data_IF_420142835113
#
_entry.id   IF_420142835113
#
_cell.length_a   1.000
_cell.length_b   1.000
_cell.length_c   1.000
_cell.angle_alpha   90.00
_cell.angle_beta   90.00
_cell.angle_gamma   90.00
#
_symmetry.space_group_name_H-M   'P 1'
#
loop_
_entity.id
_entity.type
_entity.pdbx_description
1 polymer ?
#
# COMPACT_ATOMS: atom_id res chain seq x y z
N UNK A 1 15.11 2.43 -21.30
CA UNK A 1 14.49 2.00 -19.98
C UNK A 1 15.61 2.24 -19.58
N UNK A 2 14.92 2.81 -18.11
CA UNK A 2 16.58 3.13 -16.55
C UNK A 2 16.18 1.69 -15.96
N UNK A 3 17.59 0.99 -15.77
CA UNK A 3 17.94 0.22 -15.56
C UNK A 3 17.82 0.26 -13.82
N UNK A 4 17.02 -0.56 -13.03
CA UNK A 4 16.99 -1.42 -11.90
C UNK A 4 18.37 -1.31 -11.43
N UNK A 5 19.27 -0.38 -11.29
CA UNK A 5 20.70 -0.95 -10.35
C UNK A 5 20.14 -1.78 -9.08
N UNK A 6 20.95 -2.63 -8.16
CA UNK A 6 20.38 -3.26 -7.34
C UNK A 6 21.11 -2.29 -6.30
N UNK A 7 21.32 -0.82 -6.06
CA UNK A 7 21.55 0.12 -5.25
C UNK A 7 20.79 -0.67 -3.96
N UNK A 8 22.19 -0.65 -3.40
CA UNK A 8 22.04 -1.00 -1.83
C UNK A 8 21.10 0.44 -0.67
N UNK A 9 20.30 0.94 -1.27
CA UNK A 9 19.00 2.01 -0.61
C UNK A 9 17.85 0.96 0.16
N UNK A 10 18.38 0.66 1.44
CA UNK A 10 18.05 0.21 2.51
C UNK A 10 15.94 0.78 2.18
N UNK A 11 15.65 -0.08 1.76
CA UNK A 11 14.15 0.21 1.31
C UNK A 11 13.52 0.94 2.32
N UNK A 12 12.13 1.53 2.12
CA UNK A 12 11.44 2.39 3.15
C UNK A 12 11.06 1.46 4.40
N UNK A 13 11.32 1.52 5.75
CA UNK A 13 10.89 0.42 6.63
C UNK A 13 10.19 1.19 7.87
N UNK A 14 8.74 0.08 7.77
CA UNK A 14 8.01 0.31 9.02
C UNK A 14 8.37 -0.06 10.15
N UNK A 15 8.71 0.46 10.92
CA UNK A 15 9.30 0.11 11.87
C UNK A 15 7.89 -0.23 13.26
N UNK A 16 8.46 -0.90 14.35
CA UNK A 16 6.78 -1.37 14.83
C UNK A 16 5.93 -0.01 15.68
N UNK A 17 4.66 0.29 15.79
CA UNK A 17 4.37 1.66 16.27
C UNK A 17 4.34 2.77 15.15
N UNK A 18 5.39 2.79 14.19
CA UNK A 18 5.37 3.92 12.91
C UNK A 18 4.36 3.81 12.08
N UNK A 19 3.86 5.07 11.46
CA UNK A 19 3.67 4.78 10.16
C UNK A 19 3.76 5.14 9.30
N UNK A 20 3.70 4.65 7.85
CA UNK A 20 4.38 5.19 6.72
C UNK A 20 3.67 5.99 5.32
N UNK A 21 3.42 7.63 4.80
CA UNK A 21 2.61 7.28 3.54
C UNK A 21 3.27 6.97 2.39
N UNK A 22 2.53 6.04 1.84
CA UNK A 22 3.05 5.05 0.64
C UNK A 22 2.50 6.06 -0.82
N UNK A 23 1.52 7.10 -0.51
CA UNK A 23 1.37 7.96 -1.43
C UNK A 23 1.14 8.94 -0.68
N UNK A 24 1.29 10.18 -0.96
CA UNK A 24 1.30 11.51 -0.23
C UNK A 24 0.96 12.85 -1.31
N UNK A 25 -0.46 12.96 -1.48
CA UNK A 25 -1.20 13.87 -2.00
C UNK A 25 -1.29 13.72 -3.87
N UNK A 26 -0.99 12.28 -4.02
CA UNK A 26 -0.29 12.00 -5.56
C UNK A 26 -1.47 11.84 -6.42
N UNK A 27 -1.10 12.01 -7.73
CA UNK A 27 -2.45 11.70 -9.18
C UNK A 27 -1.79 10.67 -9.18
N UNK A 28 -2.17 9.10 -8.75
CA UNK A 28 -1.79 8.05 -8.72
C UNK A 28 -2.48 7.51 -9.62
N UNK A 29 -1.74 7.27 -11.01
CA UNK A 29 -2.26 5.99 -12.27
C UNK A 29 -2.59 4.85 -12.06
N UNK A 30 -4.00 4.53 -12.92
CA UNK A 30 -4.44 3.14 -12.79
C UNK A 30 -3.52 2.37 -13.33
N UNK A 31 -3.58 1.25 -12.84
CA UNK A 31 -2.32 0.25 -12.65
C UNK A 31 -0.74 0.28 -12.03
N UNK A 32 -0.71 1.52 -11.53
CA UNK A 32 0.44 1.44 -10.60
C UNK A 32 0.63 1.34 -9.76
N UNK A 33 1.71 0.61 -8.76
CA UNK A 33 1.85 0.58 -7.61
C UNK A 33 2.70 1.04 -7.09
N UNK A 34 2.62 1.43 -5.57
CA UNK A 34 3.42 2.17 -4.97
C UNK A 34 5.20 1.67 -4.73
N UNK A 35 5.58 2.33 -3.67
CA UNK A 35 6.69 1.90 -3.43
C UNK A 35 6.56 1.03 -2.43
N UNK A 36 7.46 0.01 -2.38
CA UNK A 36 7.82 -1.20 -2.03
C UNK A 36 8.43 -0.95 -0.37
N UNK A 37 7.51 -1.19 0.50
CA UNK A 37 8.10 -1.40 1.98
C UNK A 37 8.34 -2.39 2.59
N UNK A 38 9.43 -2.30 3.72
CA UNK A 38 10.07 -3.68 4.54
C UNK A 38 9.11 -3.44 5.87
N UNK A 39 8.33 -4.44 6.36
CA UNK A 39 8.01 -4.63 7.20
C UNK A 39 9.09 -5.16 8.43
N UNK A 40 9.56 -4.13 9.21
CA UNK A 40 10.07 -4.49 10.27
C UNK A 40 8.98 -5.80 11.56
N UNK A 41 8.97 -7.14 11.43
CA UNK A 41 8.25 -7.91 11.95
C UNK A 41 9.38 -9.07 12.76
N UNK A 42 8.95 -9.23 14.29
CA UNK A 42 9.36 -10.58 14.83
C UNK A 42 9.39 -11.77 14.19
N UNK A 43 9.97 -12.22 13.74
CA UNK A 43 9.23 -13.89 12.82
C UNK A 43 8.73 -14.52 13.90
N UNK A 44 8.83 -14.48 14.78
CA UNK A 44 7.72 -15.71 16.04
C UNK A 44 6.75 -14.53 16.26
N UNK A 45 6.28 -13.72 15.59
CA UNK A 45 4.87 -13.01 16.29
C UNK A 45 4.36 -12.17 15.03
N UNK A 46 2.78 -12.94 14.73
CA UNK A 46 1.85 -12.20 13.89
C UNK A 46 1.75 -10.68 13.77
N UNK A 47 2.25 -10.05 12.63
CA UNK A 47 2.39 -8.90 12.76
C UNK A 47 1.04 -8.18 12.70
N UNK A 48 0.74 -6.69 12.85
CA UNK A 48 -0.66 -5.94 12.43
C UNK A 48 -0.17 -5.17 11.34
N UNK A 49 -1.43 -4.99 10.60
CA UNK A 49 -1.13 -3.86 9.67
C UNK A 49 -2.25 -3.34 9.19
N UNK A 50 -2.54 -2.07 9.33
CA UNK A 50 -3.57 -1.43 8.55
C UNK A 50 -3.25 -0.33 7.36
N UNK A 51 -4.07 -0.21 6.88
CA UNK A 51 -4.14 0.43 5.89
C UNK A 51 -4.65 1.53 5.98
N UNK A 52 -4.99 3.11 5.41
CA UNK A 52 -5.42 3.94 5.73
C UNK A 52 -5.29 4.33 4.36
N UNK A 53 -6.64 5.27 3.31
CA UNK A 53 -6.85 5.61 1.98
C UNK A 53 -7.40 7.28 1.73
N UNK A 54 -7.08 8.02 1.87
CA UNK A 54 -8.30 9.14 1.49
C UNK A 54 -7.60 9.84 0.35
N UNK A 55 -8.89 10.00 -0.57
CA UNK A 55 -8.85 10.62 -1.29
C UNK A 55 -9.60 11.99 -1.16
N UNK A 56 -8.95 13.35 -1.81
CA UNK A 56 -9.29 14.22 -2.39
C UNK A 56 -10.70 15.01 -2.33
N UNK A 57 -11.09 13.93 -3.27
CA UNK A 57 -12.80 14.07 -3.37
C UNK A 57 -12.88 12.99 -4.19
N UNK A 58 -14.48 12.79 -4.41
CA UNK A 58 -15.01 11.16 -4.60
C UNK A 58 -14.48 10.46 -5.94
N UNK A 59 -13.54 9.48 -5.68
CA UNK A 59 -12.83 8.85 -6.61
C UNK A 59 -13.81 8.38 -7.56
N UNK A 60 -15.02 8.09 -7.49
CA UNK A 60 -15.66 7.41 -8.23
C UNK A 60 -15.71 6.05 -7.90
N UNK A 61 -16.25 4.75 -9.12
CA UNK A 61 -15.64 3.51 -8.92
C UNK A 61 -14.02 3.61 -8.62
N UNK A 62 -13.22 2.89 -7.62
CA UNK A 62 -11.97 2.95 -7.41
C UNK A 62 -11.84 1.18 -7.24
N UNK A 63 -10.39 0.59 -6.95
CA UNK A 63 -9.86 -0.47 -6.18
C UNK A 63 -8.33 0.10 -6.27
N UNK A 64 -7.84 -0.32 -4.73
CA UNK A 64 -6.66 -0.12 -4.03
C UNK A 64 -6.57 -1.57 -4.05
N UNK A 65 -5.64 -2.28 -4.27
CA UNK A 65 -5.12 -3.98 -3.93
C UNK A 65 -3.93 -3.91 -2.45
N UNK A 66 -3.83 -4.11 -1.76
CA UNK A 66 -2.87 -4.18 -0.61
C UNK A 66 -2.17 -5.44 -1.44
N UNK A 67 -1.17 -5.41 -1.34
CA UNK A 67 -0.22 -6.59 -2.16
C UNK A 67 0.68 -6.97 -1.30
N UNK A 68 1.39 -8.28 -0.77
CA UNK A 68 2.69 -8.62 0.05
C UNK A 68 3.21 -9.64 -0.85
N UNK A 69 4.61 -9.77 -0.01
CA UNK A 69 5.69 -10.77 -0.72
C UNK A 69 6.06 -10.87 0.44
N UNK A 70 7.65 -12.22 0.28
CA UNK A 70 8.32 -12.45 1.16
C UNK A 70 9.67 -11.88 0.21
N UNK A 71 9.43 -11.98 -0.97
CA UNK A 71 10.76 -11.87 -1.77
C UNK A 71 10.29 -10.53 -2.72
N UNK A 72 11.29 -9.82 -2.64
CA UNK A 72 10.93 -8.99 -3.20
C UNK A 72 11.45 -9.05 -4.72
N UNK A 73 10.00 -9.24 -5.76
CA UNK A 73 10.14 -9.08 -7.19
C UNK A 73 8.80 -9.14 -7.10
N UNK A 74 8.82 -8.06 -8.49
CA UNK A 74 7.31 -8.03 -8.90
C UNK A 74 6.08 -9.02 -9.26
N UNK A 75 7.12 -10.28 -9.31
CA UNK A 75 6.20 -11.79 -9.72
C UNK A 75 5.70 -12.27 -7.96
N UNK A 76 6.43 -11.92 -7.12
CA UNK A 76 5.82 -12.71 -5.72
C UNK A 76 4.42 -11.84 -5.30
N UNK A 77 4.60 -10.40 -5.58
CA UNK A 77 3.75 -9.46 -4.94
C UNK A 77 2.01 -10.36 -4.84
N UNK A 78 1.52 -10.93 -4.33
CA UNK A 78 0.11 -11.21 -4.13
C UNK A 78 -0.76 -10.43 -3.36
N UNK A 79 -2.05 -10.19 -4.30
CA UNK A 79 -3.12 -9.49 -3.27
C UNK A 79 -3.61 -10.14 -2.38
N UNK A 80 -3.92 -9.16 -1.19
CA UNK A 80 -4.47 -10.00 0.23
C UNK A 80 -5.69 -9.61 0.39
N UNK A 81 -5.57 -7.72 0.18
CA UNK A 81 -7.24 -7.89 0.28
C UNK A 81 -7.42 -6.22 -0.83
N UNK A 82 -8.49 -6.13 -0.97
CA UNK A 82 -8.62 -4.82 -2.07
C UNK A 82 -9.58 -3.63 -1.18
N UNK A 83 -9.76 -2.64 -1.19
CA UNK A 83 -10.41 -1.97 -0.91
C UNK A 83 -10.82 -0.59 -2.53
N UNK A 84 -12.00 -1.16 -2.63
CA UNK A 84 -13.39 -1.06 -3.61
C UNK A 84 -13.93 -0.22 -3.01
N UNK A 85 -14.84 0.35 -1.81
CA UNK A 85 -15.84 0.40 -1.18
C UNK A 85 -15.81 1.13 0.09
N UNK A 86 -16.81 1.30 0.81
CA UNK A 86 -16.62 1.84 2.46
C UNK A 86 -15.51 2.88 3.07
N UNK A 87 -15.81 3.89 2.04
CA UNK A 87 -15.40 5.19 2.01
C UNK A 87 -16.49 5.90 3.16
N UNK A 88 -15.68 6.73 4.29
CA UNK A 88 -16.56 7.79 4.76
C UNK A 88 -17.00 8.93 4.13
N UNK A 89 -17.63 10.08 4.37
CA UNK A 89 -18.38 11.37 3.66
C UNK A 89 -16.99 12.26 3.79
N UNK A 90 -15.88 11.61 4.26
CA UNK A 90 -14.40 12.37 3.81
C UNK A 90 -13.33 11.61 3.01
N UNK A 91 -14.33 10.83 2.38
CA UNK A 91 -13.50 9.91 0.96
C UNK A 91 -12.04 9.07 1.85
N UNK A 92 -12.76 8.95 3.13
CA UNK A 92 -11.70 7.76 4.16
C UNK A 92 -12.20 6.45 3.99
N UNK A 93 -11.33 5.54 3.31
CA UNK A 93 -11.35 4.38 3.97
C UNK A 93 -10.41 3.36 4.48
N UNK A 94 -10.59 2.43 5.23
CA UNK A 94 -8.83 1.56 5.72
C UNK A 94 -9.65 0.04 5.62
N UNK A 95 -7.86 -0.52 5.59
CA UNK A 95 -8.33 -2.01 5.35
C UNK A 95 -7.35 -2.53 6.68
N UNK A 96 -7.46 -3.17 7.63
CA UNK A 96 -7.13 -3.89 8.45
C UNK A 96 -6.53 -5.40 8.77
N UNK A 97 -5.38 -6.17 9.09
CA UNK A 97 -5.31 -7.11 8.99
C UNK A 97 -4.47 -7.61 10.46
N UNK A 98 -4.60 -8.84 11.02
CA UNK A 98 -4.45 -8.81 12.31
C UNK A 98 -3.54 -10.26 12.26
N UNK A 99 -3.18 -10.90 11.15
CA UNK A 99 -2.15 -11.72 11.00
C UNK A 99 -1.12 -11.24 9.64
N UNK A 100 -0.17 -10.60 9.52
CA UNK A 100 0.65 -10.57 8.40
C UNK A 100 1.92 -10.80 8.66
N UNK A 101 2.26 -12.28 7.89
CA UNK A 101 3.43 -13.03 7.71
C UNK A 101 4.63 -12.39 6.81
N UNK A 102 4.08 -11.55 6.04
CA UNK A 102 5.11 -10.83 4.80
C UNK A 102 5.75 -10.35 4.98
N UNK A 103 7.28 -10.02 4.58
CA UNK A 103 8.19 -9.11 5.00
C UNK A 103 8.34 -8.01 3.78
N UNK A 104 7.43 -7.81 2.92
CA UNK A 104 7.29 -6.60 1.77
C UNK A 104 5.70 -6.60 2.27
N UNK A 105 5.53 -5.35 1.68
CA UNK A 105 3.93 -4.72 1.47
C UNK A 105 4.30 -3.52 0.63
N UNK A 106 2.96 -3.91 -0.21
CA UNK A 106 3.04 -2.34 -1.16
C UNK A 106 1.17 -2.08 -1.64
N UNK A 107 1.20 -1.27 -2.02
CA UNK A 107 -0.28 -0.70 -2.76
C UNK A 107 -0.29 -0.99 -4.37
N UNK A 108 -1.72 -0.98 -4.65
CA UNK A 108 -1.45 -1.43 -6.19
C UNK A 108 -3.20 -0.10 -6.41
N UNK A 109 -2.89 0.65 -7.42
CA UNK A 109 -4.24 1.24 -7.71
C UNK A 109 -4.18 0.44 -9.20
N UNK A 110 -5.22 -0.39 -9.29
CA UNK A 110 -6.12 -1.06 -10.10
C UNK A 110 -7.27 0.11 -10.98
N UNK A 111 -8.38 0.44 -10.22
CA UNK A 111 -9.05 1.63 -10.99
C UNK A 111 -9.52 2.52 -10.45
N UNK A 112 -9.85 3.26 -10.94
CA UNK A 112 -10.06 4.96 -10.68
C UNK A 112 -10.98 5.98 -11.93
N UNK A 113 -12.01 6.06 -11.24
CA UNK A 113 -13.04 6.40 -12.19
C UNK A 113 -12.31 8.06 -12.44
N UNK A 114 -12.40 8.85 -11.27
CA UNK A 114 -12.13 10.69 -11.37
C UNK A 114 -10.73 10.63 -11.38
N UNK A 115 -10.60 11.44 -11.64
CA UNK A 115 -8.73 12.13 -11.55
C UNK A 115 -8.34 12.53 -10.26
N UNK A 116 -8.63 11.86 -8.93
CA UNK A 116 -8.49 12.27 -7.94
C UNK A 116 -6.95 11.81 -7.22
N UNK A 117 -6.71 13.31 -6.55
CA UNK A 117 -5.23 13.01 -5.62
C UNK A 117 -5.50 12.27 -4.31
N UNK A 118 -4.77 11.18 -3.78
CA UNK A 118 -5.10 9.91 -3.10
C UNK A 118 -3.49 10.23 -2.11
N UNK A 119 -4.17 10.31 -0.36
CA UNK A 119 -2.82 9.86 0.29
C UNK A 119 -2.91 8.45 0.78
N UNK A 120 -2.07 7.26 0.77
CA UNK A 120 -2.12 6.12 1.86
C UNK A 120 -1.04 6.22 2.35
N UNK A 121 -1.53 5.57 3.78
CA UNK A 121 -0.58 5.27 5.07
C UNK A 121 -0.49 3.96 5.15
N UNK A 122 0.27 3.05 5.64
CA UNK A 122 0.23 1.96 6.49
C UNK A 122 0.77 2.46 8.01
N UNK A 123 0.43 1.47 8.92
CA UNK A 123 0.51 1.69 10.25
C UNK A 123 0.99 -0.08 10.69
#
# INVERSE_FOLDING_TARGET
MPAYSSSAIKKPQMLVGRNIAVWANEAVTAGSASERISLNRDPNLPAVLSVEVKFAADPGAFQIDVQTADTDSEVYYITKASLSSGLNSSFVGRVEFTNIVATYVRLKMITKTNAVNVTATLF
#
